data_IF_565934393526
#
_entry.id   IF_565934393526
#
_cell.length_a   1.000
_cell.length_b   1.000
_cell.length_c   1.000
_cell.angle_alpha   90.00
_cell.angle_beta   90.00
_cell.angle_gamma   90.00
#
_symmetry.space_group_name_H-M   'P 1'
#
loop_
_entity.id
_entity.type
_entity.pdbx_description
1 polymer ?
#
# COMPACT_ATOMS: atom_id res chain seq x y z
N UNK A 1 25.84 19.77 9.34
CA UNK A 1 26.77 19.12 10.15
C UNK A 1 26.71 18.92 11.87
N UNK A 2 26.41 17.11 11.60
CA UNK A 2 25.57 16.75 12.91
C UNK A 2 26.41 14.99 12.76
N UNK A 3 27.06 15.20 13.48
CA UNK A 3 28.26 13.58 13.31
C UNK A 3 27.76 13.11 14.93
N UNK A 4 27.34 11.90 14.97
CA UNK A 4 27.31 11.05 16.07
C UNK A 4 27.44 9.38 15.76
N UNK A 5 28.95 9.30 15.87
CA UNK A 5 29.18 7.65 15.66
C UNK A 5 29.08 7.31 17.01
N UNK A 6 28.83 6.05 17.00
CA UNK A 6 28.90 4.98 17.97
C UNK A 6 27.47 4.32 18.95
N UNK A 7 27.90 2.65 18.89
CA UNK A 7 29.12 1.97 18.74
C UNK A 7 27.96 0.51 18.42
N UNK A 8 28.41 -0.78 18.04
CA UNK A 8 28.39 -2.16 18.34
C UNK A 8 27.94 -2.17 19.59
N UNK A 9 27.03 -3.24 19.72
CA UNK A 9 26.22 -3.72 21.12
C UNK A 9 25.56 -5.15 20.80
N UNK A 10 26.40 -6.17 20.47
CA UNK A 10 26.39 -7.47 20.43
C UNK A 10 25.50 -7.75 21.83
N UNK A 11 24.86 -8.23 22.03
CA UNK A 11 23.78 -9.29 22.68
C UNK A 11 22.05 -9.84 22.66
N UNK A 12 21.44 -10.53 22.98
CA UNK A 12 22.05 -11.88 23.29
C UNK A 12 20.38 -12.63 22.66
N UNK A 13 20.91 -14.15 21.86
CA UNK A 13 20.16 -15.27 21.75
C UNK A 13 19.08 -15.36 23.01
N UNK A 14 17.56 -15.46 22.78
CA UNK A 14 17.04 -15.76 23.66
C UNK A 14 15.91 -16.96 23.42
N UNK A 15 16.48 -18.21 23.35
CA UNK A 15 15.86 -18.71 22.88
C UNK A 15 14.56 -19.71 24.51
N UNK A 16 13.67 -19.70 24.12
CA UNK A 16 12.59 -19.51 25.14
C UNK A 16 10.93 -19.95 25.00
N UNK A 17 10.72 -21.11 24.20
CA UNK A 17 9.48 -22.10 24.71
C UNK A 17 8.08 -21.14 24.76
N UNK A 18 7.03 -21.81 23.96
CA UNK A 18 5.90 -22.74 24.08
C UNK A 18 4.91 -22.93 22.93
N UNK A 19 4.89 -24.09 22.40
CA UNK A 19 3.80 -24.52 22.52
C UNK A 19 2.65 -24.05 21.19
N UNK A 20 1.94 -25.01 20.79
CA UNK A 20 0.64 -25.69 20.17
C UNK A 20 -0.27 -23.98 19.36
N UNK A 21 -0.40 -24.11 18.58
CA UNK A 21 -1.51 -25.31 17.79
C UNK A 21 -0.84 -24.96 16.03
N UNK A 22 -0.73 -25.93 15.57
CA UNK A 22 -1.01 -25.82 13.54
C UNK A 22 -2.26 -25.47 13.44
N UNK A 23 -2.74 -24.28 13.01
CA UNK A 23 -3.69 -23.88 12.18
C UNK A 23 -2.98 -23.54 11.09
N UNK A 24 -2.70 -24.89 10.26
CA UNK A 24 -1.92 -24.67 8.99
C UNK A 24 -3.66 -25.48 7.91
N UNK A 25 -4.02 -24.48 7.14
CA UNK A 25 -4.51 -24.92 5.78
C UNK A 25 -4.89 -23.29 4.85
N UNK A 26 -5.01 -22.77 5.69
CA UNK A 26 -5.79 -21.51 4.76
C UNK A 26 -4.86 -19.99 4.30
N UNK A 27 -3.73 -19.55 5.39
CA UNK A 27 -3.01 -18.55 5.07
C UNK A 27 -1.58 -18.76 4.64
N UNK A 28 -1.07 -19.85 3.95
CA UNK A 28 0.10 -20.01 3.97
C UNK A 28 0.51 -19.68 2.07
N UNK A 29 -0.56 -19.08 0.84
CA UNK A 29 -0.51 -18.62 0.08
C UNK A 29 0.12 -17.17 0.36
N UNK A 30 -1.25 -16.67 0.67
CA UNK A 30 -1.05 -15.21 1.16
C UNK A 30 -0.08 -14.22 1.88
N UNK A 31 0.77 -15.55 2.47
CA UNK A 31 1.94 -14.37 3.17
C UNK A 31 3.19 -14.89 2.40
N UNK A 32 3.41 -16.23 1.62
CA UNK A 32 4.66 -16.33 0.58
C UNK A 32 4.25 -15.17 -0.59
N UNK A 33 3.23 -14.98 -1.45
CA UNK A 33 2.68 -13.73 -2.48
C UNK A 33 3.34 -12.76 -2.00
N UNK A 34 2.71 -11.83 -1.00
CA UNK A 34 3.07 -10.83 -0.18
C UNK A 34 4.53 -10.54 0.43
N UNK A 35 5.14 -11.70 0.62
CA UNK A 35 6.41 -11.67 0.82
C UNK A 35 7.47 -11.25 -0.25
N UNK A 36 7.16 -11.93 -1.24
CA UNK A 36 8.05 -12.03 -2.78
C UNK A 36 7.71 -10.58 -3.15
N UNK A 37 6.24 -10.02 -3.17
CA UNK A 37 6.22 -8.75 -3.72
C UNK A 37 6.49 -7.69 -2.96
N UNK A 38 7.14 -7.63 -1.69
CA UNK A 38 8.14 -6.54 -0.22
C UNK A 38 9.26 -6.90 -0.66
N UNK A 39 9.39 -8.22 -1.19
CA UNK A 39 11.46 -8.35 -1.68
C UNK A 39 11.77 -7.45 -2.90
N UNK A 40 10.78 -6.91 -3.41
CA UNK A 40 10.87 -6.98 -5.09
C UNK A 40 10.89 -5.32 -5.14
N UNK A 41 9.85 -4.41 -4.50
CA UNK A 41 9.82 -3.14 -4.45
C UNK A 41 10.39 -2.48 -3.45
N UNK A 42 11.80 -1.69 -3.69
CA UNK A 42 12.40 -0.76 -2.59
C UNK A 42 11.35 0.44 -1.69
N UNK A 43 10.41 1.01 -2.35
CA UNK A 43 9.59 1.72 -1.84
C UNK A 43 8.12 1.25 -1.78
N UNK A 44 7.61 1.48 -0.67
CA UNK A 44 6.08 1.62 -1.09
C UNK A 44 5.21 2.53 -0.23
N UNK A 45 3.90 3.17 -1.28
CA UNK A 45 3.32 4.07 -0.67
C UNK A 45 1.77 3.53 -1.09
N UNK A 46 1.18 3.64 0.26
CA UNK A 46 -0.31 3.30 0.17
C UNK A 46 -0.98 4.54 0.44
N UNK A 47 -1.78 4.37 -0.62
CA UNK A 47 -3.03 5.81 -0.65
C UNK A 47 -4.52 4.92 -0.17
N UNK A 48 -4.70 5.66 0.42
CA UNK A 48 -6.11 5.87 0.97
C UNK A 48 -7.24 5.67 -0.34
N UNK A 49 -6.76 7.00 -0.82
CA UNK A 49 -7.64 7.41 -2.37
C UNK A 49 -6.68 7.46 -3.35
N UNK A 50 -7.44 7.86 -4.75
CA UNK A 50 -6.86 7.60 -5.95
C UNK A 50 -6.69 8.78 -6.28
N UNK A 51 -5.26 9.17 -5.96
CA UNK A 51 -4.61 10.57 -5.83
C UNK A 51 -3.61 10.98 -4.80
N UNK A 52 -4.15 10.52 -3.63
CA UNK A 52 -3.38 10.92 -2.61
C UNK A 52 -1.90 10.92 -2.69
N UNK A 53 -1.44 9.67 -2.97
CA UNK A 53 0.03 9.97 -3.64
C UNK A 53 1.04 10.37 -4.32
N UNK A 54 0.33 10.89 -5.43
CA UNK A 54 0.94 11.58 -6.71
C UNK A 54 0.81 12.98 -6.43
N UNK A 55 -0.12 13.52 -5.15
CA UNK A 55 -0.46 15.04 -4.69
C UNK A 55 0.10 15.07 -3.78
N UNK A 56 1.08 13.89 -2.90
CA UNK A 56 1.54 14.13 -1.99
C UNK A 56 3.18 14.49 -1.92
N UNK A 57 3.41 12.61 -2.40
CA UNK A 57 5.07 12.33 -2.78
C UNK A 57 5.24 12.48 -4.34
N UNK A 58 4.47 13.10 -5.67
CA UNK A 58 4.89 12.65 -6.67
C UNK A 58 6.23 12.92 -7.45
N UNK A 59 6.92 14.01 -6.82
CA UNK A 59 8.29 14.39 -6.80
C UNK A 59 8.88 13.27 -6.24
N UNK A 60 8.61 12.87 -5.24
CA UNK A 60 9.97 11.41 -4.43
C UNK A 60 9.75 10.63 -5.32
N UNK A 61 8.56 10.25 -5.84
CA UNK A 61 8.77 8.96 -6.34
C UNK A 61 9.15 9.13 -8.53
N UNK A 62 9.59 10.44 -8.41
CA UNK A 62 9.89 10.47 -9.68
C UNK A 62 11.51 10.48 -9.78
N UNK A 63 11.97 11.14 -8.40
CA UNK A 63 13.70 10.71 -7.98
C UNK A 63 13.97 9.33 -7.97
N UNK A 64 13.05 8.86 -7.08
CA UNK A 64 13.11 7.59 -7.23
C UNK A 64 13.01 6.37 -8.30
N UNK A 65 12.05 6.77 -8.82
CA UNK A 65 12.11 5.99 -10.32
C UNK A 65 13.58 6.25 -11.19
N UNK A 66 13.41 7.48 -11.15
CA UNK A 66 14.89 8.22 -11.96
C UNK A 66 15.93 7.27 -11.27
N UNK A 67 15.93 7.21 -10.24
CA UNK A 67 17.50 6.71 -9.59
C UNK A 67 17.56 4.98 -9.75
N UNK A 68 16.26 4.37 -10.69
CA UNK A 68 16.15 3.11 -11.13
C UNK A 68 15.85 2.50 -9.69
N UNK A 69 15.03 3.09 -8.96
CA UNK A 69 14.62 2.25 -7.96
C UNK A 69 13.30 2.04 -7.59
N UNK A 70 12.53 0.76 -7.54
CA UNK A 70 11.30 -0.22 -7.92
C UNK A 70 10.31 0.67 -6.64
N UNK A 71 9.29 1.04 -7.34
CA UNK A 71 8.20 1.40 -6.53
C UNK A 71 7.10 0.97 -6.53
N UNK A 72 6.24 0.74 -5.63
CA UNK A 72 5.14 0.43 -5.97
C UNK A 72 3.63 1.33 -4.88
N UNK A 73 2.68 1.54 -6.03
CA UNK A 73 1.59 1.99 -4.93
C UNK A 73 0.34 1.65 -5.04
N UNK A 74 0.56 1.77 -3.76
CA UNK A 74 -0.92 0.63 -3.28
C UNK A 74 -2.16 1.31 -2.76
N UNK A 75 -3.43 1.69 -3.75
CA UNK A 75 -4.78 1.89 -3.74
C UNK A 75 -5.93 1.41 -2.80
N UNK A 76 -5.72 2.00 -1.44
CA UNK A 76 -6.43 1.11 -0.56
C UNK A 76 -8.17 0.72 -0.96
N UNK A 77 -8.66 1.97 -1.31
CA UNK A 77 -9.87 2.46 -1.55
C UNK A 77 -10.43 2.11 -3.29
N UNK A 78 -9.80 1.70 -3.92
CA UNK A 78 -9.80 1.90 -4.97
C UNK A 78 -10.65 0.75 -5.84
N UNK A 79 -11.11 -0.33 -4.88
CA UNK A 79 -12.20 -1.09 -5.35
C UNK A 79 -13.57 -0.95 -6.31
N UNK A 80 -14.03 -1.85 -6.66
CA UNK A 80 -15.04 -1.77 -7.39
C UNK A 80 -16.81 -1.94 -6.51
N UNK A 81 -17.36 -0.41 -6.16
CA UNK A 81 -18.48 -0.78 -5.54
C UNK A 81 -19.12 -1.24 -6.58
N UNK A 82 -20.52 -1.84 -5.87
CA UNK A 82 -21.93 -1.98 -7.05
C UNK A 82 -22.40 -0.47 -6.76
N UNK A 83 -22.66 -0.30 -8.20
CA UNK A 83 -23.23 0.72 -8.89
C UNK A 83 -24.79 0.74 -8.16
N UNK A 84 -25.09 -0.64 -8.34
CA UNK A 84 -26.65 -0.36 -7.90
C UNK A 84 -27.22 0.19 -6.50
N UNK A 85 -28.09 0.88 -6.26
CA UNK A 85 -28.45 1.84 -5.50
C UNK A 85 -27.50 2.46 -4.63
N UNK A 86 -26.43 3.31 -5.18
CA UNK A 86 -25.58 4.45 -4.80
C UNK A 86 -26.17 5.44 -3.72
N UNK A 87 -25.67 5.07 -2.28
CA UNK A 87 -26.28 6.47 -1.02
C UNK A 87 -26.22 7.37 -1.81
N UNK A 88 -27.25 8.77 -1.56
CA UNK A 88 -26.97 9.86 -2.13
C UNK A 88 -25.69 10.51 -1.80
N UNK A 89 -25.27 10.77 -1.05
CA UNK A 89 -23.67 11.48 -0.62
C UNK A 89 -22.73 11.26 -1.99
N UNK A 90 -22.64 9.33 -2.09
CA UNK A 90 -21.96 8.91 -3.06
C UNK A 90 -22.19 9.49 -4.50
N UNK A 91 -23.47 9.14 -4.80
CA UNK A 91 -24.27 10.34 -6.10
C UNK A 91 -23.68 11.54 -6.02
N UNK A 92 -23.88 12.71 -5.16
CA UNK A 92 -23.60 14.18 -5.27
C UNK A 92 -21.75 13.97 -5.52
N UNK A 93 -21.18 13.25 -4.78
CA UNK A 93 -20.29 12.65 -5.29
C UNK A 93 -19.30 12.64 -6.87
N UNK A 94 -20.37 11.93 -7.73
CA UNK A 94 -20.10 11.30 -8.94
C UNK A 94 -20.42 12.50 -9.88
N UNK A 95 -21.28 13.46 -9.59
CA UNK A 95 -22.50 14.56 -10.24
C UNK A 95 -21.20 15.75 -10.01
N UNK A 96 -20.72 16.08 -8.77
CA UNK A 96 -19.49 17.18 -8.95
C UNK A 96 -18.39 16.94 -9.28
N UNK A 97 -18.05 15.46 -9.56
CA UNK A 97 -16.43 15.07 -10.51
C UNK A 97 -17.12 15.19 -11.93
N UNK A 98 -18.21 15.06 -12.08
CA UNK A 98 -18.91 15.24 -13.53
C UNK A 98 -18.53 13.83 -14.30
N UNK A 99 -18.59 13.01 -13.38
CA UNK A 99 -18.01 11.56 -14.16
C UNK A 99 -19.60 10.83 -14.10
N UNK A 100 -20.03 9.78 -14.94
CA UNK A 100 -20.92 8.89 -15.14
C UNK A 100 -21.12 8.00 -14.07
N UNK A 101 -22.24 7.05 -14.39
CA UNK A 101 -22.56 5.89 -13.09
C UNK A 101 -21.20 5.05 -12.49
N UNK A 102 -20.28 4.77 -13.47
CA UNK A 102 -18.75 4.29 -12.90
C UNK A 102 -17.93 5.39 -13.32
N UNK A 103 -17.88 6.04 -11.54
CA UNK A 103 -16.74 7.29 -11.87
C UNK A 103 -15.13 6.44 -10.87
N UNK A 104 -15.26 5.33 -10.67
CA UNK A 104 -14.16 4.70 -10.44
C UNK A 104 -13.62 4.44 -11.41
N UNK A 105 -13.99 3.98 -12.63
CA UNK A 105 -13.17 3.54 -13.89
C UNK A 105 -13.16 4.74 -14.23
N UNK A 106 -13.39 5.87 -14.64
CA UNK A 106 -13.00 7.30 -14.81
C UNK A 106 -11.70 7.59 -14.26
N UNK A 107 -11.04 7.22 -12.72
CA UNK A 107 -10.05 7.63 -12.05
C UNK A 107 -9.15 6.87 -12.58
N UNK A 108 -9.27 5.37 -12.84
CA UNK A 108 -8.04 4.10 -12.77
C UNK A 108 -7.39 4.84 -14.28
N UNK A 109 -7.57 5.34 -15.19
CA UNK A 109 -6.90 5.70 -16.67
C UNK A 109 -5.54 6.53 -16.48
#
# INVERSE_FOLDING_TARGET
MWQSKGKMGERQNVEGRKRCLSFAFSTFNIRHSIFIMLAHYTYIFLAPHLDDVVLSCGGQIAQYTQAGETVLIVSITAGNPSLDNLPPFAQAHHISWALDEDAVAGRRR
#
